data_IF_784218554735
#
_entry.id   IF_784218554735
#
_cell.length_a   1.000
_cell.length_b   1.000
_cell.length_c   1.000
_cell.angle_alpha   90.00
_cell.angle_beta   90.00
_cell.angle_gamma   90.00
#
_symmetry.space_group_name_H-M   'P 1'
#
loop_
_entity.id
_entity.type
_entity.pdbx_description
1 polymer ?
#
# COMPACT_ATOMS: atom_id res chain seq x y z
N UNK A 1 -8.29 45.35 4.80
CA UNK A 1 -9.38 44.34 4.93
C UNK A 1 -9.47 43.55 3.39
N UNK A 2 -9.18 42.73 3.13
CA UNK A 2 -9.79 42.28 1.80
C UNK A 2 -10.96 41.95 2.07
N UNK A 3 -12.40 42.40 1.32
CA UNK A 3 -13.61 41.89 1.62
C UNK A 3 -13.46 40.41 0.83
N UNK A 4 -14.48 40.12 0.82
CA UNK A 4 -15.18 38.78 0.36
C UNK A 4 -15.59 39.33 -1.47
N UNK A 5 -16.01 40.13 -1.39
CA UNK A 5 -16.49 40.85 -2.60
C UNK A 5 -15.15 41.40 -3.74
N UNK A 6 -14.22 41.97 -3.30
CA UNK A 6 -12.80 42.13 -3.81
C UNK A 6 -12.18 40.70 -4.44
N UNK A 7 -12.42 39.51 -3.87
CA UNK A 7 -11.77 38.54 -3.58
C UNK A 7 -12.53 37.28 -4.40
N UNK A 8 -14.08 37.52 -4.67
CA UNK A 8 -14.80 37.47 -6.06
C UNK A 8 -14.39 38.09 -7.10
N UNK A 9 -14.44 39.34 -7.09
CA UNK A 9 -13.63 40.53 -8.62
C UNK A 9 -12.61 40.20 -8.82
N UNK A 10 -11.72 39.88 -8.18
CA UNK A 10 -10.18 39.37 -8.49
C UNK A 10 -9.97 37.91 -9.10
N UNK A 11 -11.38 37.30 -8.44
CA UNK A 11 -11.41 35.76 -9.52
C UNK A 11 -11.96 35.51 -10.81
N UNK A 12 -13.03 36.53 -10.62
CA UNK A 12 -13.99 36.69 -12.22
C UNK A 12 -13.08 37.82 -13.42
N UNK A 13 -12.17 38.05 -12.86
CA UNK A 13 -10.67 38.62 -14.21
C UNK A 13 -9.93 37.67 -14.15
N UNK A 14 -9.92 36.18 -13.87
CA UNK A 14 -9.25 35.19 -14.22
C UNK A 14 -9.90 34.10 -14.48
N UNK A 15 -10.97 33.73 -14.34
CA UNK A 15 -11.94 33.08 -14.47
C UNK A 15 -13.42 33.26 -15.03
N UNK A 16 -13.68 32.04 -15.75
CA UNK A 16 -15.10 32.40 -16.64
C UNK A 16 -16.31 31.52 -15.66
N UNK A 17 -15.71 30.76 -14.83
CA UNK A 17 -16.63 30.35 -13.81
C UNK A 17 -15.92 30.13 -12.62
N UNK A 18 -16.72 30.22 -11.19
CA UNK A 18 -15.98 30.39 -9.79
C UNK A 18 -16.72 29.93 -9.10
N UNK A 19 -16.22 28.87 -8.06
CA UNK A 19 -17.08 28.16 -7.43
C UNK A 19 -17.08 28.38 -5.91
N UNK A 20 -17.99 28.96 -4.98
CA UNK A 20 -17.92 29.32 -3.55
C UNK A 20 -16.72 28.79 -2.72
N UNK A 21 -15.92 28.04 -2.90
CA UNK A 21 -14.69 27.09 -2.27
C UNK A 21 -13.55 28.57 -2.65
N UNK A 22 -13.60 28.58 -3.88
CA UNK A 22 -12.77 29.07 -4.50
C UNK A 22 -12.39 30.67 -4.07
N UNK A 23 -13.72 31.21 -4.08
CA UNK A 23 -14.18 32.59 -3.44
C UNK A 23 -13.59 32.49 -1.48
N UNK A 24 -14.26 31.73 -0.90
CA UNK A 24 -13.67 31.56 0.36
C UNK A 24 -11.65 31.68 0.42
N UNK A 25 -11.36 30.52 -0.33
CA UNK A 25 -9.98 30.38 -0.24
C UNK A 25 -9.18 31.85 -1.00
N UNK A 26 -9.66 32.79 -1.85
CA UNK A 26 -9.14 33.88 -2.05
C UNK A 26 -9.24 34.79 -0.76
N UNK A 27 -10.29 34.84 -0.29
CA UNK A 27 -10.54 35.21 1.04
C UNK A 27 -9.79 35.41 1.98
N UNK A 28 -9.49 33.86 1.99
CA UNK A 28 -8.71 33.77 3.33
C UNK A 28 -7.17 33.57 2.87
N UNK A 29 -7.04 34.16 1.80
CA UNK A 29 -5.25 34.37 1.37
C UNK A 29 -4.78 32.95 0.72
N UNK A 30 -5.49 32.48 0.61
CA UNK A 30 -5.21 31.08 0.10
C UNK A 30 -5.28 31.01 -1.50
N UNK A 31 -4.18 31.55 -1.94
CA UNK A 31 -3.62 31.16 -3.57
C UNK A 31 -4.58 30.40 -3.94
N UNK A 32 -4.68 30.16 -5.34
CA UNK A 32 -5.22 29.23 -5.92
C UNK A 32 -4.07 28.51 -6.87
N UNK A 33 -3.34 29.11 -6.25
CA UNK A 33 -2.10 27.70 -6.77
C UNK A 33 -1.06 27.04 -5.80
N UNK A 34 -1.95 27.32 -4.29
CA UNK A 34 -1.72 26.20 -3.49
C UNK A 34 -1.94 24.58 -3.59
N UNK A 35 -1.10 24.03 -3.40
CA UNK A 35 -1.26 22.38 -3.41
C UNK A 35 -2.15 21.73 -2.43
N UNK A 36 -3.08 20.88 -3.28
CA UNK A 36 -3.96 20.39 -2.50
C UNK A 36 -3.34 18.84 -2.04
N UNK A 37 -4.18 17.96 -1.35
CA UNK A 37 -3.47 16.70 -0.72
C UNK A 37 -3.62 15.94 -2.25
N UNK A 38 -4.89 16.06 -3.13
CA UNK A 38 -5.20 14.33 -3.55
C UNK A 38 -3.80 15.22 -5.09
N UNK A 39 -4.09 16.30 -5.10
CA UNK A 39 -3.04 16.83 -6.37
C UNK A 39 -1.62 16.31 -5.81
N UNK A 40 -1.33 17.16 -4.57
CA UNK A 40 0.13 16.13 -4.45
C UNK A 40 -0.12 14.91 -4.00
N UNK A 41 -0.72 14.31 -3.45
CA UNK A 41 -0.76 12.87 -3.67
C UNK A 41 -0.32 11.80 -4.73
N UNK A 42 -1.42 12.70 -6.12
CA UNK A 42 -1.13 12.28 -7.37
C UNK A 42 0.57 12.80 -7.39
N UNK A 43 0.82 13.42 -7.68
CA UNK A 43 2.46 13.83 -8.12
C UNK A 43 3.30 13.00 -7.00
N UNK A 44 3.47 12.66 -6.23
CA UNK A 44 3.87 11.67 -5.17
C UNK A 44 4.03 11.02 -5.55
N UNK A 45 3.03 10.38 -6.29
CA UNK A 45 2.63 8.63 -6.98
C UNK A 45 3.38 8.43 -8.68
N UNK A 46 3.32 9.70 -9.36
CA UNK A 46 4.25 10.06 -10.04
C UNK A 46 5.44 9.59 -9.98
N UNK A 47 6.17 10.80 -9.38
CA UNK A 47 7.48 10.23 -8.49
C UNK A 47 7.80 9.12 -8.43
N UNK A 48 7.00 8.38 -7.71
CA UNK A 48 6.79 7.07 -7.25
C UNK A 48 7.39 6.16 -8.32
N UNK A 49 6.15 6.60 -9.61
CA UNK A 49 6.68 5.22 -10.72
C UNK A 49 7.67 5.31 -11.60
N UNK A 50 8.36 6.90 -11.35
CA UNK A 50 9.59 6.76 -11.88
C UNK A 50 10.81 6.00 -11.50
N UNK A 51 10.50 5.40 -10.25
CA UNK A 51 11.28 5.10 -9.40
C UNK A 51 10.87 3.52 -9.79
N UNK A 52 10.06 3.09 -10.55
CA UNK A 52 9.94 1.62 -10.48
C UNK A 52 10.69 1.10 -11.35
N UNK A 53 11.22 -0.49 -11.09
CA UNK A 53 12.25 -1.26 -11.73
C UNK A 53 13.61 -0.49 -11.45
N UNK A 54 13.76 0.47 -10.71
CA UNK A 54 14.88 0.71 -9.76
C UNK A 54 15.36 0.44 -8.75
N UNK A 55 14.60 1.46 -7.95
CA UNK A 55 14.36 1.40 -6.45
C UNK A 55 12.76 1.05 -5.98
N UNK A 56 11.49 0.44 -6.63
CA UNK A 56 10.69 0.41 -5.98
C UNK A 56 9.90 -0.76 -7.09
N UNK A 57 8.87 -1.16 -6.73
CA UNK A 57 8.20 -2.31 -7.37
C UNK A 57 6.82 -1.74 -8.04
N UNK A 58 6.99 -2.21 -9.04
CA UNK A 58 5.62 -1.63 -9.35
C UNK A 58 3.92 -2.08 -8.55
N UNK A 59 4.46 -3.20 -7.81
CA UNK A 59 3.02 -3.46 -6.62
C UNK A 59 3.10 -2.72 -5.61
N UNK A 60 4.24 -1.75 -5.59
CA UNK A 60 3.95 -0.89 -4.29
C UNK A 60 3.20 0.47 -4.98
N UNK A 61 3.62 0.79 -6.06
CA UNK A 61 3.00 2.07 -6.79
C UNK A 61 1.29 1.80 -7.04
N UNK A 62 0.95 0.46 -7.59
CA UNK A 62 -0.67 0.38 -7.41
C UNK A 62 -0.87 0.68 -6.11
N UNK A 63 -0.69 -0.17 -5.08
CA UNK A 63 -1.00 0.28 -3.61
C UNK A 63 -1.33 1.27 -3.54
N UNK A 64 -0.41 2.13 -4.11
CA UNK A 64 -0.29 3.80 -3.57
C UNK A 64 -1.64 4.40 -4.30
N UNK A 65 -1.91 3.64 -5.39
CA UNK A 65 -2.86 4.46 -6.21
C UNK A 65 -3.84 4.06 -5.69
N UNK A 66 -4.41 2.44 -5.35
CA UNK A 66 -5.77 2.03 -4.55
C UNK A 66 -5.96 3.41 -3.31
N UNK A 67 -5.03 3.12 -2.74
CA UNK A 67 -4.90 4.28 -1.60
C UNK A 67 -5.60 5.61 -2.11
N UNK A 68 -5.00 6.52 -2.66
CA UNK A 68 -5.56 7.76 -3.15
C UNK A 68 -6.78 7.21 -3.73
N UNK A 69 -7.26 6.31 -4.25
CA UNK A 69 -8.75 6.39 -4.97
C UNK A 69 -9.52 6.27 -3.83
N UNK A 70 -9.41 5.46 -2.86
CA UNK A 70 -10.10 5.41 -1.54
C UNK A 70 -10.22 6.63 -1.13
N UNK A 71 -9.20 7.50 -0.82
CA UNK A 71 -9.03 8.95 -0.11
C UNK A 71 -10.07 9.56 -1.36
N UNK A 72 -10.07 9.26 -2.13
CA UNK A 72 -10.95 10.35 -3.32
C UNK A 72 -12.52 10.40 -3.02
N UNK A 73 -12.78 9.20 -3.07
CA UNK A 73 -14.30 8.24 -3.03
C UNK A 73 -14.67 9.03 -1.28
N UNK A 74 -13.44 8.72 -0.55
CA UNK A 74 -14.41 9.60 1.03
C UNK A 74 -14.16 11.16 1.28
N UNK A 75 -13.50 11.93 0.00
CA UNK A 75 -13.62 13.16 0.17
C UNK A 75 -15.00 13.67 -0.43
N UNK A 76 -15.65 12.61 -1.80
CA UNK A 76 -16.39 13.09 -2.24
C UNK A 76 -17.96 12.18 -1.84
N UNK A 77 -17.87 11.34 -0.52
CA UNK A 77 -19.11 10.95 -0.08
C UNK A 77 -19.09 11.95 0.90
N UNK A 78 -18.18 12.32 1.77
CA UNK A 78 -17.92 12.58 3.17
C UNK A 78 -18.44 14.36 3.40
N UNK A 79 -17.51 14.88 2.55
CA UNK A 79 -16.85 16.31 1.94
C UNK A 79 -17.84 16.89 0.83
N UNK A 80 -17.81 16.07 0.02
CA UNK A 80 -18.74 16.46 -0.96
C UNK A 80 -17.79 17.60 -2.17
N UNK A 81 -16.57 17.18 -2.18
CA UNK A 81 -15.62 17.59 -2.86
C UNK A 81 -14.63 16.76 -3.30
N UNK A 82 -14.06 17.49 -4.43
CA UNK A 82 -12.93 16.35 -5.48
C UNK A 82 -11.65 16.28 -4.90
N UNK A 83 -11.08 17.39 -3.88
CA UNK A 83 -9.71 17.59 -3.57
C UNK A 83 -10.08 18.77 -2.07
N UNK A 84 -9.20 18.64 -1.27
CA UNK A 84 -8.86 19.59 -0.32
C UNK A 84 -7.63 19.93 0.27
N UNK A 85 -7.45 21.64 0.89
CA UNK A 85 -6.55 21.94 1.01
C UNK A 85 -5.65 21.39 2.11
N UNK A 86 -4.65 21.46 2.29
CA UNK A 86 -3.77 21.01 3.59
C UNK A 86 -4.22 21.43 4.76
N UNK A 87 -3.99 22.81 4.38
CA UNK A 87 -5.07 23.54 6.11
C UNK A 87 -6.28 22.71 6.37
N UNK A 88 -6.97 22.33 5.88
CA UNK A 88 -8.18 21.71 6.38
C UNK A 88 -8.22 20.16 6.83
N UNK A 89 -6.74 19.55 6.75
CA UNK A 89 -6.40 18.63 7.32
C UNK A 89 -6.08 18.79 8.79
N UNK A 90 -7.09 17.59 9.73
CA UNK A 90 -7.06 18.16 11.22
C UNK A 90 -7.05 16.24 11.58
N UNK A 91 -6.45 15.99 12.51
CA UNK A 91 -6.91 14.73 13.60
C UNK A 91 -8.07 14.02 13.11
N UNK A 92 -8.93 14.90 13.12
CA UNK A 92 -10.27 14.27 12.89
C UNK A 92 -10.49 13.98 11.76
N UNK A 93 -10.01 14.23 10.79
CA UNK A 93 -10.30 13.85 9.36
C UNK A 93 -9.59 12.44 9.14
N UNK A 94 -8.10 12.60 10.05
CA UNK A 94 -7.79 11.07 9.87
C UNK A 94 -8.39 10.22 10.30
N UNK A 95 -9.16 10.32 11.93
CA UNK A 95 -9.79 9.62 12.29
C UNK A 95 -11.21 8.87 11.85
N UNK A 96 -11.84 10.20 10.96
CA UNK A 96 -12.94 10.00 9.75
C UNK A 96 -12.71 9.20 8.67
N UNK A 97 -11.49 9.46 8.61
CA UNK A 97 -11.26 8.63 7.48
C UNK A 97 -10.54 6.92 7.73
N UNK A 98 -10.35 6.55 8.61
CA UNK A 98 -10.07 5.48 9.47
C UNK A 98 -11.56 4.92 9.81
N UNK A 99 -12.57 5.75 10.02
CA UNK A 99 -13.64 5.17 10.09
C UNK A 99 -14.71 4.46 9.01
N UNK A 100 -14.06 5.27 8.29
CA UNK A 100 -15.07 5.19 6.65
C UNK A 100 -14.72 3.74 6.24
N UNK A 101 -13.31 3.57 6.25
CA UNK A 101 -12.48 2.62 5.64
C UNK A 101 -13.16 1.19 6.68
N UNK A 102 -12.97 1.51 7.40
CA UNK A 102 -13.78 0.20 8.51
C UNK A 102 -14.83 -0.42 8.67
N UNK A 103 -15.77 0.80 8.93
CA UNK A 103 -17.65 1.02 8.90
C UNK A 103 -18.43 0.87 7.75
N UNK A 104 -17.72 1.80 7.35
CA UNK A 104 -18.54 1.89 5.81
C UNK A 104 -18.28 0.85 4.91
N UNK A 105 -16.62 0.99 4.55
CA UNK A 105 -16.28 -0.25 3.97
C UNK A 105 -15.89 -1.63 4.18
N UNK A 106 -16.03 -1.71 5.62
CA UNK A 106 -15.78 -3.06 6.24
C UNK A 106 -14.68 -3.86 5.91
N UNK A 107 -13.40 -3.02 5.67
CA UNK A 107 -12.08 -3.88 6.00
C UNK A 107 -11.27 -4.34 6.48
N UNK A 108 -11.09 -5.38 6.19
CA UNK A 108 -9.73 -5.83 7.67
C UNK A 108 -8.76 -4.97 7.86
N UNK A 109 -8.66 -4.58 9.45
CA UNK A 109 -7.69 -4.12 9.84
C UNK A 109 -6.62 -3.84 9.13
N UNK A 110 -5.82 -5.02 9.05
CA UNK A 110 -4.35 -5.00 7.89
C UNK A 110 -4.16 -4.23 6.52
N UNK A 111 -5.72 -4.30 6.11
CA UNK A 111 -5.89 -3.18 4.75
C UNK A 111 -5.87 -2.12 5.29
N UNK A 112 -6.89 -1.61 6.24
CA UNK A 112 -7.06 -0.20 6.67
C UNK A 112 -5.47 0.53 7.18
N UNK A 113 -4.66 -0.42 7.58
CA UNK A 113 -3.65 -0.11 8.25
C UNK A 113 -2.60 0.69 6.56
N UNK A 114 -2.90 -0.48 6.69
CA UNK A 114 -2.22 -0.37 4.71
C UNK A 114 -2.12 0.99 4.09
N UNK A 115 -3.52 1.40 3.86
CA UNK A 115 -4.21 2.36 3.22
C UNK A 115 -3.72 3.56 3.84
N UNK A 116 -4.27 3.54 5.55
CA UNK A 116 -3.92 4.89 6.13
C UNK A 116 -2.38 5.11 6.04
N UNK A 117 -1.59 4.28 6.24
CA UNK A 117 0.04 4.29 6.66
C UNK A 117 0.73 4.54 5.32
N UNK A 118 -0.15 4.50 3.83
CA UNK A 118 0.54 5.60 2.61
C UNK A 118 -0.03 6.89 2.48
N UNK A 119 -1.63 7.05 3.31
CA UNK A 119 -1.94 8.70 3.39
C UNK A 119 -0.39 9.07 4.20
N UNK A 120 -0.16 8.66 5.39
CA UNK A 120 1.00 9.02 6.55
C UNK A 120 1.98 9.21 5.46
N UNK A 121 2.44 8.30 4.77
CA UNK A 121 3.74 8.32 4.08
C UNK A 121 3.33 9.83 3.09
N UNK A 122 2.58 9.98 2.66
CA UNK A 122 2.58 11.20 1.75
C UNK A 122 2.13 12.36 2.86
N UNK A 123 1.64 12.35 3.75
CA UNK A 123 1.26 13.68 4.19
C UNK A 123 2.93 13.93 5.23
N UNK A 124 3.67 12.47 5.61
CA UNK A 124 4.95 13.38 6.08
C UNK A 124 5.59 13.89 5.09
N UNK A 125 5.94 13.32 3.54
CA UNK A 125 5.90 14.02 2.40
C UNK A 125 5.86 15.73 2.58
N UNK A 126 4.61 16.00 2.20
CA UNK A 126 4.37 17.48 2.48
C UNK A 126 4.38 18.43 3.74
N UNK A 127 4.89 17.69 4.87
CA UNK A 127 5.70 18.24 5.95
C UNK A 127 6.45 18.63 5.96
N UNK A 128 7.88 17.92 4.75
CA UNK A 128 9.04 18.04 5.02
C UNK A 128 8.75 19.13 3.78
N UNK A 129 8.13 19.61 3.06
CA UNK A 129 8.13 20.07 1.80
C UNK A 129 7.38 21.30 2.34
N UNK A 130 6.70 21.53 3.56
CA UNK A 130 6.59 22.79 3.98
C UNK A 130 5.31 23.17 4.23
N UNK A 131 3.88 22.41 3.49
CA UNK A 131 3.15 22.00 3.03
C UNK A 131 1.80 22.54 4.44
N UNK A 132 2.65 21.46 5.30
CA UNK A 132 2.09 21.41 6.14
C UNK A 132 2.76 22.08 7.73
N UNK A 133 2.19 22.66 8.66
CA UNK A 133 2.53 23.45 10.11
C UNK A 133 2.84 22.28 10.87
N UNK A 134 1.44 21.55 11.23
CA UNK A 134 1.29 20.62 12.06
C UNK A 134 1.03 19.20 11.56
N UNK A 135 1.58 18.05 12.45
CA UNK A 135 0.90 16.62 11.40
C UNK A 135 -0.51 16.21 12.02
N UNK A 136 -1.40 15.86 11.09
CA UNK A 136 -2.54 15.90 11.39
C UNK A 136 -2.80 13.94 11.87
N UNK A 137 -1.26 13.36 11.79
CA UNK A 137 -1.51 12.12 12.45
C UNK A 137 -0.93 12.31 13.95
N UNK A 138 -0.59 13.61 14.49
CA UNK A 138 -0.37 13.56 16.03
C UNK A 138 -1.77 13.21 16.74
N UNK A 139 -1.08 12.03 17.52
CA UNK A 139 -2.11 11.18 18.38
C UNK A 139 -2.78 10.38 17.65
N UNK A 140 -2.47 9.66 16.47
CA UNK A 140 -3.03 8.57 15.79
C UNK A 140 -2.20 7.44 16.22
N UNK A 141 -2.91 6.60 16.55
CA UNK A 141 -2.06 4.72 16.99
C UNK A 141 -2.99 4.07 15.83
N UNK A 142 -2.02 3.34 15.37
CA UNK A 142 -2.53 1.69 14.20
C UNK A 142 -2.73 1.22 15.16
N UNK A 143 -3.77 0.54 15.53
CA UNK A 143 -4.43 -0.77 15.85
C UNK A 143 -4.21 -2.20 14.73
N UNK A 144 -3.56 -3.42 15.78
CA UNK A 144 -2.92 -4.19 15.12
C UNK A 144 -3.72 -5.39 15.83
N UNK A 145 -4.40 -6.35 15.20
CA UNK A 145 -5.45 -7.54 15.40
C UNK A 145 -4.14 -8.45 15.75
N UNK A 146 -4.71 -9.22 16.67
CA UNK A 146 -4.28 -10.05 17.73
C UNK A 146 -4.28 -11.26 16.69
N UNK A 147 -3.29 -11.58 15.57
CA UNK A 147 -3.27 -12.92 14.89
C UNK A 147 -2.54 -14.49 15.58
N UNK A 148 -3.60 -14.94 15.53
CA UNK A 148 -2.88 -16.41 16.39
C UNK A 148 -2.36 -17.17 14.66
N UNK A 149 -1.05 -17.83 14.04
CA UNK A 149 -0.67 -18.11 13.07
C UNK A 149 -1.34 -18.98 13.26
N UNK A 150 -2.00 -19.70 12.00
CA UNK A 150 -2.22 -21.19 11.90
C UNK A 150 -1.10 -21.66 11.27
N UNK A 151 -0.81 -23.25 11.23
CA UNK A 151 -0.23 -24.02 10.94
C UNK A 151 -0.53 -25.30 10.94
N UNK A 152 0.10 -26.36 9.96
CA UNK A 152 -0.41 -27.52 9.52
C UNK A 152 0.65 -28.64 10.88
N UNK A 153 0.11 -28.66 11.04
CA UNK A 153 0.82 -30.33 12.24
C UNK A 153 1.47 -31.49 11.25
N UNK A 154 2.38 -32.26 11.92
CA UNK A 154 3.30 -33.28 10.94
C UNK A 154 1.93 -34.08 10.89
N UNK A 155 0.81 -34.71 11.33
CA UNK A 155 0.16 -35.53 10.72
C UNK A 155 -1.33 -34.34 10.10
N UNK A 156 -1.19 -33.59 9.61
CA UNK A 156 -1.98 -32.31 8.71
C UNK A 156 -1.04 -32.63 7.40
N UNK A 157 0.24 -32.53 7.20
CA UNK A 157 1.16 -32.82 6.27
C UNK A 157 1.06 -33.95 5.59
N UNK A 158 1.27 -34.87 6.51
CA UNK A 158 1.14 -36.17 5.82
C UNK A 158 0.28 -36.92 5.38
N UNK A 159 -0.89 -36.60 6.10
CA UNK A 159 -2.11 -36.30 5.64
C UNK A 159 -2.15 -36.19 3.95
N UNK A 160 -1.74 -34.70 3.98
CA UNK A 160 -1.48 -33.67 2.51
C UNK A 160 -1.06 -35.02 1.77
N UNK A 161 0.18 -35.28 2.06
CA UNK A 161 1.19 -36.19 1.38
C UNK A 161 0.62 -36.90 0.73
N UNK A 162 -0.52 -38.20 1.32
CA UNK A 162 -0.89 -39.10 1.24
C UNK A 162 -3.00 -38.86 0.31
N UNK A 163 -3.24 -37.94 0.56
CA UNK A 163 -4.23 -37.42 0.13
C UNK A 163 -4.08 -37.97 -1.37
N UNK A 164 -4.88 -38.62 -2.34
CA UNK A 164 -5.74 -38.91 -3.89
C UNK A 164 -6.20 -37.39 -4.33
N UNK A 165 -6.08 -36.76 -4.98
CA UNK A 165 -6.90 -35.55 -5.97
C UNK A 165 -7.34 -35.90 -7.09
N UNK A 166 -8.26 -35.22 -7.09
CA UNK A 166 -9.01 -35.69 -8.36
C UNK A 166 -8.28 -35.21 -9.61
N UNK A 167 -7.76 -33.88 -9.20
CA UNK A 167 -7.57 -33.34 -10.28
C UNK A 167 -5.81 -33.22 -10.50
N UNK A 168 -5.08 -33.38 -11.72
CA UNK A 168 -4.07 -32.83 -11.91
C UNK A 168 -3.44 -31.57 -11.48
N UNK A 169 -3.85 -30.55 -12.03
CA UNK A 169 -3.53 -29.29 -11.17
C UNK A 169 -3.47 -29.23 -9.27
N UNK A 170 -4.49 -29.75 -9.07
CA UNK A 170 -4.15 -29.68 -7.61
C UNK A 170 -3.08 -30.52 -7.16
N UNK A 171 -2.47 -32.01 -7.42
CA UNK A 171 -1.33 -32.14 -7.32
C UNK A 171 0.10 -31.63 -7.08
N UNK A 172 -0.36 -30.96 -8.29
CA UNK A 172 0.86 -29.95 -8.66
C UNK A 172 1.13 -28.89 -7.54
N UNK A 173 0.00 -28.27 -7.35
CA UNK A 173 -0.11 -27.22 -5.88
C UNK A 173 0.11 -27.41 -5.07
N UNK A 174 -0.49 -28.85 -4.46
CA UNK A 174 0.06 -29.90 -3.19
C UNK A 174 1.47 -30.29 -2.88
N UNK A 175 2.11 -30.30 -4.28
CA UNK A 175 3.37 -30.55 -4.36
C UNK A 175 4.42 -28.98 -4.17
N UNK A 176 3.99 -28.36 -4.80
CA UNK A 176 4.62 -26.99 -4.68
C UNK A 176 4.88 -26.31 -3.24
N UNK A 177 3.39 -26.57 -2.56
CA UNK A 177 3.11 -26.23 -0.93
C UNK A 177 3.90 -27.10 -0.05
N UNK A 178 4.03 -27.86 -0.50
CA UNK A 178 4.77 -29.42 0.22
C UNK A 178 6.21 -28.56 0.00
N UNK A 179 6.62 -28.68 -1.12
CA UNK A 179 8.02 -28.22 -1.37
C UNK A 179 8.73 -26.79 -0.68
N UNK A 180 7.33 -25.97 -0.41
CA UNK A 180 7.71 -24.70 -0.20
C UNK A 180 7.70 -25.10 1.64
N UNK A 181 7.12 -25.96 2.35
CA UNK A 181 6.82 -26.14 3.48
C UNK A 181 8.35 -26.51 4.23
N UNK A 182 9.01 -27.87 3.04
CA UNK A 182 9.75 -28.51 4.13
C UNK A 182 11.21 -27.25 3.62
N UNK A 183 11.27 -26.59 2.57
CA UNK A 183 12.62 -26.11 1.89
C UNK A 183 12.36 -24.59 2.77
N UNK A 184 10.92 -23.96 3.49
CA UNK A 184 10.97 -22.70 3.20
C UNK A 184 11.04 -21.41 2.41
N UNK A 185 11.21 -22.00 1.64
CA UNK A 185 11.12 -21.29 -0.33
C UNK A 185 9.85 -20.54 -0.53
N UNK A 186 9.75 -19.25 -0.08
CA UNK A 186 8.37 -18.81 -0.67
C UNK A 186 8.20 -18.91 -2.42
N UNK A 187 6.83 -19.07 -2.07
CA UNK A 187 6.13 -19.69 -3.48
C UNK A 187 6.55 -18.64 -4.65
N UNK A 188 6.65 -17.04 -4.26
CA UNK A 188 7.35 -16.62 -5.52
C UNK A 188 8.44 -16.64 -6.18
N UNK A 189 9.30 -17.36 -5.17
CA UNK A 189 10.56 -17.72 -5.59
C UNK A 189 11.20 -19.34 -6.26
N UNK A 190 9.72 -20.09 -5.59
CA UNK A 190 9.64 -21.87 -6.35
C UNK A 190 9.64 -21.19 -7.88
N UNK A 191 8.63 -20.27 -8.10
CA UNK A 191 8.38 -19.98 -9.51
C UNK A 191 9.56 -19.48 -10.64
N UNK A 192 10.56 -19.66 -9.63
CA UNK A 192 11.94 -18.64 -10.18
C UNK A 192 13.07 -19.97 -10.57
N UNK A 193 12.84 -20.65 -10.26
CA UNK A 193 13.60 -21.80 -9.79
C UNK A 193 13.54 -22.57 -11.41
N UNK A 194 14.84 -22.98 -11.74
CA UNK A 194 15.42 -23.51 -12.38
C UNK A 194 16.34 -24.36 -12.03
N UNK A 195 16.70 -25.22 -13.11
CA UNK A 195 17.72 -26.44 -12.83
C UNK A 195 19.27 -25.97 -12.56
N UNK A 196 19.50 -24.75 -12.83
CA UNK A 196 21.06 -23.94 -12.68
C UNK A 196 20.98 -23.57 -11.47
N UNK A 197 19.82 -23.25 -10.62
CA UNK A 197 19.71 -23.24 -8.95
C UNK A 197 20.37 -24.23 -8.31
N UNK A 198 20.18 -25.61 -8.76
CA UNK A 198 20.64 -26.91 -7.95
C UNK A 198 22.47 -26.94 -8.34
N UNK A 199 22.79 -27.40 -7.39
CA UNK A 199 24.45 -27.84 -7.29
C UNK A 199 24.13 -29.11 -6.34
N UNK A 200 25.08 -30.24 -6.85
CA UNK A 200 25.72 -31.38 -5.78
C UNK A 200 26.99 -30.67 -5.13
N UNK A 201 26.41 -30.92 -3.98
CA UNK A 201 28.12 -31.11 -3.06
C UNK A 201 28.76 -32.54 -2.87
N UNK A 202 29.94 -32.30 -2.58
CA UNK A 202 30.92 -33.63 -2.23
C UNK A 202 30.47 -34.54 -1.77
N UNK A 203 29.50 -34.25 -1.00
CA UNK A 203 28.78 -35.33 0.38
C UNK A 203 27.58 -36.04 -0.49
N UNK A 204 27.44 -35.62 -1.96
CA UNK A 204 26.34 -36.11 -2.63
C UNK A 204 24.78 -35.54 -2.23
N UNK A 205 24.68 -34.11 -1.28
CA UNK A 205 23.29 -33.61 -0.93
C UNK A 205 23.35 -32.85 -2.09
N UNK A 206 21.95 -32.63 -2.33
CA UNK A 206 21.58 -31.16 -3.44
C UNK A 206 21.57 -30.58 -2.88
N UNK A 207 22.14 -29.12 -3.25
CA UNK A 207 21.37 -27.48 -2.78
C UNK A 207 20.75 -27.08 -4.03
N UNK A 208 19.84 -25.93 -3.30
CA UNK A 208 19.29 -24.45 -3.99
C UNK A 208 20.21 -23.33 -3.73
N UNK A 209 20.48 -22.73 -4.59
CA UNK A 209 21.27 -21.82 -4.57
C UNK A 209 20.49 -20.71 -5.22
N UNK A 210 19.70 -19.75 -4.66
CA UNK A 210 19.22 -18.66 -5.38
C UNK A 210 19.10 -16.90 -4.23
N UNK A 211 17.97 -16.28 -5.15
CA UNK A 211 18.03 -15.15 -3.98
C UNK A 211 16.69 -14.53 -4.40
N UNK A 212 16.09 -14.13 -3.03
CA UNK A 212 14.85 -13.64 -2.50
C UNK A 212 14.06 -12.61 -3.77
N UNK A 213 13.23 -12.74 -4.17
CA UNK A 213 12.71 -11.79 -4.97
C UNK A 213 12.49 -10.29 -4.78
N UNK A 214 11.78 -10.77 -3.44
CA UNK A 214 11.14 -9.46 -2.40
C UNK A 214 12.06 -8.67 -2.24
N UNK A 215 13.74 -9.29 -2.16
CA UNK A 215 14.84 -8.54 -1.09
C UNK A 215 16.33 -8.20 -1.85
N UNK A 216 15.89 -9.50 -2.84
CA UNK A 216 17.62 -9.90 -3.41
C UNK A 216 18.25 -10.62 -2.44
N UNK A 217 17.96 -11.12 -1.29
CA UNK A 217 19.15 -11.58 -0.39
C UNK A 217 18.99 -12.83 -0.90
N UNK A 218 20.29 -13.41 -1.07
CA UNK A 218 21.09 -14.91 -1.46
C UNK A 218 20.36 -15.76 0.20
N UNK A 219 19.97 -17.32 -0.56
CA UNK A 219 19.74 -18.14 0.10
C UNK A 219 20.37 -19.70 -0.26
N UNK A 220 20.46 -20.65 0.44
CA UNK A 220 21.26 -21.98 0.27
C UNK A 220 19.89 -22.51 1.33
N UNK A 221 20.00 -23.62 0.37
CA UNK A 221 18.92 -24.63 0.91
C UNK A 221 19.28 -26.11 0.46
N UNK A 222 19.50 -26.63 1.68
CA UNK A 222 19.90 -28.06 1.12
C UNK A 222 18.38 -28.90 1.07
N UNK A 223 18.63 -29.84 -0.09
CA UNK A 223 17.69 -30.56 -0.51
C UNK A 223 17.59 -32.04 0.47
N UNK A 224 16.65 -32.23 1.66
CA UNK A 224 17.04 -33.55 2.11
C UNK A 224 16.27 -34.46 1.35
N UNK A 225 16.31 -35.77 1.73
CA UNK A 225 15.74 -36.93 1.09
C UNK A 225 14.24 -36.89 2.05
N UNK A 226 13.16 -36.39 1.19
CA UNK A 226 11.56 -37.12 1.75
C UNK A 226 11.59 -38.46 0.95
N UNK A 227 10.97 -38.78 2.28
CA UNK A 227 10.25 -40.18 1.71
C UNK A 227 9.09 -40.87 1.54
#
# INVERSE_FOLDING_TARGET
TLDIHSAYKDLLAKKETISALEVKNAFQGISSEQETLVSFYGKCNERFYEKVGTSRKMETYKRYGVALNHLKDFLRQKYHVKDMPFQALTPSFVSSFDLYLRAELKMALGTVNNIIGRLRSVIKSALNDGLLRKDPFNGYTFDYPQIVPKFLSEKELEQMMNTPLPKPNLNLVRDVFLFSAFTGIAFSDIRNLTRKNLSKAEDGVWWIHSARRKTGTPFHVPLLDLP
#
